data_IF_138933562312
#
_entry.id   IF_138933562312
#
_cell.length_a   1.000
_cell.length_b   1.000
_cell.length_c   1.000
_cell.angle_alpha   90.00
_cell.angle_beta   90.00
_cell.angle_gamma   90.00
#
_symmetry.space_group_name_H-M   'P 1'
#
loop_
_entity.id
_entity.type
_entity.pdbx_description
1 polymer ?
#
# COMPACT_ATOMS: atom_id res chain seq x y z
N UNK A 1 37.94 29.28 -23.53
CA UNK A 1 36.51 27.88 -23.15
C UNK A 1 35.67 27.74 -22.06
N UNK A 2 34.98 28.48 -22.11
CA UNK A 2 33.72 28.77 -21.11
C UNK A 2 32.79 27.80 -21.01
N UNK A 3 32.64 26.87 -19.78
CA UNK A 3 31.54 26.17 -19.84
C UNK A 3 30.64 26.10 -18.71
N UNK A 4 29.52 26.06 -19.81
CA UNK A 4 28.51 26.74 -18.93
C UNK A 4 27.81 25.40 -18.05
N UNK A 5 27.73 25.84 -16.53
CA UNK A 5 26.89 25.10 -15.86
C UNK A 5 25.27 25.54 -15.64
N UNK A 6 24.18 24.63 -16.20
CA UNK A 6 22.88 25.52 -16.21
C UNK A 6 21.98 24.01 -16.26
N UNK A 7 21.77 23.84 -14.53
CA UNK A 7 20.70 23.22 -14.47
C UNK A 7 20.58 22.75 -13.27
N UNK A 8 20.25 23.39 -11.78
CA UNK A 8 19.80 22.36 -10.74
C UNK A 8 18.21 23.50 -10.78
N UNK A 9 17.44 24.20 -11.10
CA UNK A 9 16.60 24.77 -10.98
C UNK A 9 14.89 24.29 -11.33
N UNK A 10 15.38 23.09 -12.35
CA UNK A 10 14.01 22.42 -12.90
C UNK A 10 13.66 22.19 -12.09
N UNK A 11 14.12 20.81 -11.41
CA UNK A 11 13.59 19.66 -10.01
C UNK A 11 13.27 20.34 -8.82
N UNK A 12 13.62 21.32 -8.84
CA UNK A 12 12.88 21.95 -7.30
C UNK A 12 11.30 22.56 -7.45
N UNK A 13 10.74 23.17 -8.89
CA UNK A 13 10.11 23.59 -8.86
C UNK A 13 8.71 22.44 -9.00
N UNK A 14 9.07 21.10 -9.59
CA UNK A 14 8.46 20.27 -9.97
C UNK A 14 7.59 19.45 -8.46
N UNK A 15 8.54 19.51 -7.52
CA UNK A 15 8.74 19.10 -6.42
C UNK A 15 7.66 19.83 -5.79
N UNK A 16 7.77 21.29 -5.62
CA UNK A 16 6.63 22.02 -5.00
C UNK A 16 5.61 21.97 -5.56
N UNK A 17 5.23 22.05 -6.71
CA UNK A 17 3.94 21.85 -7.81
C UNK A 17 3.06 20.80 -7.28
N UNK A 18 3.94 19.69 -7.24
CA UNK A 18 3.30 17.90 -6.72
C UNK A 18 2.91 18.35 -5.27
N UNK A 19 3.52 19.06 -4.08
CA UNK A 19 3.08 19.43 -2.99
C UNK A 19 2.05 20.68 -2.84
N UNK A 20 1.65 21.55 -3.42
CA UNK A 20 0.94 22.17 -3.81
C UNK A 20 -0.82 21.32 -4.19
N UNK A 21 -0.69 20.64 -5.00
CA UNK A 21 -2.11 19.76 -5.82
C UNK A 21 -2.52 18.82 -4.50
N UNK A 22 -1.77 18.09 -3.62
CA UNK A 22 -2.11 17.61 -2.63
C UNK A 22 -2.58 18.39 -1.34
N UNK A 23 -2.22 19.62 -1.35
CA UNK A 23 -2.95 20.43 -0.11
C UNK A 23 -4.66 21.25 -0.84
N UNK A 24 -4.54 21.38 -2.01
CA UNK A 24 -5.79 21.89 -2.49
C UNK A 24 -6.84 21.00 -2.77
N UNK A 25 -6.88 19.61 -2.65
CA UNK A 25 -7.45 19.07 -2.75
C UNK A 25 -8.21 18.47 -1.51
N UNK A 26 -7.66 18.36 -0.38
CA UNK A 26 -8.50 18.09 0.90
C UNK A 26 -8.97 19.52 0.97
N UNK A 27 -8.91 21.05 1.20
CA UNK A 27 -10.01 21.74 0.66
C UNK A 27 -10.44 22.00 0.02
N UNK A 28 -11.14 21.34 -0.34
CA UNK A 28 -12.31 21.61 -1.71
C UNK A 28 -13.15 19.94 -1.42
N UNK A 29 -12.84 19.02 -0.20
CA UNK A 29 -13.74 18.28 0.61
C UNK A 29 -14.18 18.96 2.30
N UNK A 30 -13.61 19.89 2.81
CA UNK A 30 -14.43 19.56 3.95
C UNK A 30 -14.24 21.72 3.64
N UNK A 31 -15.39 21.75 4.50
CA UNK A 31 -15.87 23.43 4.71
C UNK A 31 -14.91 23.42 6.31
N UNK A 32 -14.46 24.61 6.71
CA UNK A 32 -13.87 24.84 7.53
C UNK A 32 -12.64 24.11 8.62
N UNK A 33 -11.96 23.50 7.32
CA UNK A 33 -10.87 22.31 8.01
C UNK A 33 -9.68 23.13 8.50
N UNK A 34 -9.37 21.98 9.58
CA UNK A 34 -7.77 21.81 10.53
C UNK A 34 -7.39 20.80 9.71
N UNK A 35 -5.82 21.43 9.76
CA UNK A 35 -4.55 20.34 9.33
C UNK A 35 -3.63 20.15 10.19
N UNK A 36 -2.61 18.99 10.47
CA UNK A 36 -1.59 19.04 11.12
C UNK A 36 -0.69 17.94 10.73
N UNK A 37 0.43 17.94 10.34
CA UNK A 37 1.78 17.26 9.81
C UNK A 37 2.98 17.23 10.49
N UNK A 38 3.10 15.64 10.90
CA UNK A 38 4.50 15.26 11.34
C UNK A 38 5.26 14.37 11.04
N UNK A 39 6.46 14.80 10.58
CA UNK A 39 7.64 14.23 10.92
C UNK A 39 7.61 12.58 11.58
N UNK A 40 7.37 11.56 10.81
CA UNK A 40 7.65 10.28 11.66
C UNK A 40 8.97 9.67 11.65
N UNK A 41 10.02 10.38 10.99
CA UNK A 41 11.16 10.01 10.84
C UNK A 41 12.06 10.66 9.37
N UNK A 42 12.81 10.18 8.26
CA UNK A 42 13.00 10.53 7.24
C UNK A 42 12.17 10.04 6.45
N UNK A 43 12.26 10.71 5.74
CA UNK A 43 11.11 10.38 4.05
C UNK A 43 9.44 9.92 4.52
N UNK A 44 9.34 9.43 5.77
CA UNK A 44 7.87 9.42 6.20
C UNK A 44 7.27 10.39 6.95
N UNK A 45 5.72 11.14 6.86
CA UNK A 45 5.29 12.19 7.02
C UNK A 45 3.81 11.53 7.33
N UNK A 46 2.92 11.72 8.77
CA UNK A 46 1.80 11.36 9.30
C UNK A 46 0.83 13.22 8.91
N UNK A 47 -0.14 13.10 8.06
CA UNK A 47 -0.65 14.81 8.10
C UNK A 47 -2.35 13.58 8.81
N UNK A 48 -3.44 14.95 9.20
CA UNK A 48 -4.48 14.51 10.04
C UNK A 48 -4.92 16.03 9.20
N UNK A 49 -6.23 15.95 8.78
CA UNK A 49 -7.03 16.83 8.59
C UNK A 49 -8.52 16.70 8.79
N UNK A 50 -9.30 17.35 9.21
CA UNK A 50 -10.32 17.28 9.86
C UNK A 50 -11.58 18.73 9.58
N UNK A 51 -12.53 18.12 9.18
CA UNK A 51 -13.71 19.36 8.73
C UNK A 51 -15.20 18.68 8.65
N UNK A 52 -15.98 19.86 8.14
CA UNK A 52 -17.22 19.54 8.09
C UNK A 52 -17.66 19.40 6.58
N UNK A 53 -18.48 18.68 6.17
CA UNK A 53 -19.11 18.75 4.79
C UNK A 53 -20.58 18.06 5.02
N UNK A 54 -21.31 17.99 4.20
CA UNK A 54 -23.12 17.95 4.22
C UNK A 54 -23.51 16.61 4.82
N UNK A 55 -22.29 15.47 5.18
CA UNK A 55 -22.03 14.16 5.99
C UNK A 55 -21.76 14.29 7.44
N UNK A 56 -21.59 15.32 7.42
CA UNK A 56 -20.85 16.02 9.09
C UNK A 56 -19.55 15.87 9.04
N UNK A 57 -19.49 15.58 10.64
CA UNK A 57 -17.63 15.68 10.83
C UNK A 57 -16.61 14.39 9.87
N UNK A 58 -15.89 14.63 9.04
CA UNK A 58 -15.33 14.04 8.36
C UNK A 58 -13.41 13.96 8.82
N UNK A 59 -12.55 13.28 8.97
CA UNK A 59 -11.31 12.77 9.09
C UNK A 59 -10.25 12.17 8.27
N UNK A 60 -9.27 12.55 7.67
CA UNK A 60 -8.66 12.58 6.51
C UNK A 60 -7.03 12.08 7.10
N UNK A 61 -6.66 10.78 7.18
CA UNK A 61 -5.27 10.87 7.89
C UNK A 61 -4.66 10.15 6.77
N UNK A 62 -3.07 10.96 6.60
CA UNK A 62 -2.83 10.79 5.32
C UNK A 62 -0.80 10.31 5.60
N UNK A 63 -0.44 9.56 5.06
CA UNK A 63 1.11 8.70 5.61
C UNK A 63 1.60 9.16 3.97
N UNK A 64 2.64 10.04 4.16
CA UNK A 64 2.91 10.41 3.06
C UNK A 64 4.75 10.09 3.22
N UNK A 65 5.16 8.75 2.03
CA UNK A 65 6.42 8.36 2.13
C UNK A 65 7.05 9.06 1.07
N UNK A 66 8.17 9.41 0.74
CA UNK A 66 9.46 9.23 0.05
C UNK A 66 10.36 8.28 0.06
N UNK A 67 10.47 7.50 -1.53
CA UNK A 67 11.84 6.53 -1.56
C UNK A 67 12.88 6.89 -1.26
N UNK A 68 14.10 6.05 -0.88
CA UNK A 68 15.35 5.92 -0.78
C UNK A 68 15.55 6.68 0.45
N UNK A 69 14.79 6.91 1.71
CA UNK A 69 15.10 7.39 2.50
C UNK A 69 15.25 7.20 3.81
N UNK A 70 15.64 5.59 3.97
CA UNK A 70 15.48 4.51 4.79
C UNK A 70 14.70 4.39 5.79
N UNK A 71 13.83 4.65 4.90
CA UNK A 71 12.57 3.75 4.83
C UNK A 71 12.11 2.85 3.98
N UNK A 72 11.22 1.73 4.00
CA UNK A 72 11.18 0.50 3.59
C UNK A 72 9.81 0.29 3.72
N UNK A 73 8.43 0.36 2.67
CA UNK A 73 7.46 -0.18 3.02
C UNK A 73 7.69 -1.92 3.05
N UNK A 74 6.70 -2.61 3.77
CA UNK A 74 6.31 -4.00 3.40
C UNK A 74 5.45 -4.47 3.77
N UNK A 75 4.83 -5.30 3.20
CA UNK A 75 2.97 -6.22 3.37
C UNK A 75 3.52 -6.79 4.47
N UNK A 76 2.37 -6.73 5.50
CA UNK A 76 1.96 -7.71 6.66
C UNK A 76 0.70 -8.58 6.50
N UNK A 77 0.19 -9.85 6.76
CA UNK A 77 -0.86 -10.30 7.21
C UNK A 77 -0.76 -11.20 7.80
N UNK A 78 -1.57 -11.10 9.18
CA UNK A 78 -2.44 -11.65 10.44
C UNK A 78 -0.84 -12.60 10.71
N UNK A 79 0.09 -12.11 11.30
CA UNK A 79 1.23 -12.88 11.44
C UNK A 79 1.74 -13.73 10.61
N UNK A 80 1.81 -13.49 9.23
CA UNK A 80 2.16 -14.48 8.21
C UNK A 80 1.08 -15.98 8.15
N UNK A 81 -0.03 -15.65 8.60
CA UNK A 81 -0.81 -17.05 8.43
C UNK A 81 -2.25 -16.43 7.50
N UNK A 82 -1.96 -17.52 6.43
CA UNK A 82 -3.13 -16.40 5.33
C UNK A 82 -4.62 -17.31 5.96
N UNK A 83 -4.80 -18.13 6.39
CA UNK A 83 -6.17 -18.74 6.61
C UNK A 83 -6.39 -18.74 8.22
N UNK A 84 -7.29 -18.17 8.72
CA UNK A 84 -8.24 -18.31 10.18
C UNK A 84 -7.32 -17.01 10.47
N UNK A 85 -6.38 -16.00 10.42
CA UNK A 85 -6.18 -15.55 11.22
C UNK A 85 -6.52 -13.95 10.62
N UNK A 86 -6.59 -13.22 11.79
CA UNK A 86 -6.76 -11.80 11.47
C UNK A 86 -6.08 -10.96 12.45
N UNK A 87 -5.41 -10.07 12.40
CA UNK A 87 -4.83 -8.73 12.84
C UNK A 87 -5.42 -7.70 12.65
N UNK A 88 -5.33 -6.59 13.99
CA UNK A 88 -5.39 -5.42 14.05
C UNK A 88 -3.99 -4.90 13.33
N UNK A 89 -3.74 -3.34 13.17
CA UNK A 89 -2.90 -2.58 13.06
C UNK A 89 -1.73 -2.57 14.15
N UNK A 90 -2.19 -2.66 15.33
CA UNK A 90 -1.40 -2.81 16.46
C UNK A 90 -0.52 -4.07 16.76
N UNK A 91 -1.39 -5.12 16.36
CA UNK A 91 -0.71 -6.38 16.64
C UNK A 91 0.32 -6.90 15.25
N UNK A 92 -0.32 -6.03 14.44
CA UNK A 92 0.58 -6.49 13.21
C UNK A 92 2.38 -5.73 13.38
N UNK A 93 1.76 -4.32 14.28
CA UNK A 93 2.95 -3.71 14.64
C UNK A 93 3.89 -4.40 15.96
N UNK A 94 3.27 -5.03 16.77
CA UNK A 94 3.80 -5.78 17.58
C UNK A 94 4.65 -7.04 16.88
N UNK A 95 4.05 -7.47 16.46
CA UNK A 95 4.57 -8.68 15.46
C UNK A 95 5.61 -8.53 14.75
N UNK A 96 5.87 -7.30 13.81
CA UNK A 96 6.87 -7.02 13.62
C UNK A 96 8.14 -6.30 14.36
N UNK A 97 7.77 -5.64 15.68
CA UNK A 97 8.50 -5.17 17.12
C UNK A 97 9.08 -6.51 17.54
N UNK A 98 8.24 -7.24 17.77
CA UNK A 98 9.37 -8.45 18.04
C UNK A 98 10.04 -9.24 16.74
N UNK A 99 10.36 -9.07 15.65
CA UNK A 99 11.21 -9.36 14.61
C UNK A 99 12.24 -8.00 14.58
N UNK A 100 12.52 -7.32 15.65
CA UNK A 100 13.80 -6.47 15.41
C UNK A 100 12.99 -5.65 14.84
N UNK A 101 11.91 -5.27 13.99
CA UNK A 101 11.63 -4.01 12.79
C UNK A 101 11.18 -2.97 13.65
N UNK A 102 11.77 -1.32 13.22
CA UNK A 102 11.14 -0.17 14.04
C UNK A 102 10.18 -0.08 13.14
N UNK A 103 8.85 0.18 13.07
CA UNK A 103 7.71 0.37 13.00
C UNK A 103 7.15 2.01 12.73
N UNK A 104 7.65 2.94 12.10
CA UNK A 104 7.28 3.89 11.84
C UNK A 104 5.79 4.32 11.82
N UNK A 105 4.95 3.82 10.99
CA UNK A 105 3.28 3.66 10.68
C UNK A 105 2.84 2.91 9.64
N UNK A 106 1.88 2.82 9.80
CA UNK A 106 0.99 1.54 9.04
C UNK A 106 -0.31 2.15 8.51
N UNK A 107 -1.02 1.62 7.58
CA UNK A 107 -2.31 1.42 7.48
C UNK A 107 -2.76 0.25 6.73
N UNK A 108 -4.03 0.20 6.65
CA UNK A 108 -4.69 -1.25 6.51
C UNK A 108 -4.53 -1.05 4.86
N UNK A 109 -4.41 -2.35 4.12
CA UNK A 109 -4.31 -2.01 2.62
C UNK A 109 -5.68 -2.93 1.94
N UNK A 110 -5.54 -4.18 2.18
CA UNK A 110 -7.06 -4.95 1.50
C UNK A 110 -7.66 -5.28 1.69
N UNK A 111 -9.52 -5.44 1.45
CA UNK A 111 -10.29 -6.30 2.03
C UNK A 111 -10.22 -7.52 2.13
N UNK A 112 -10.68 -8.51 3.23
CA UNK A 112 -10.84 -10.18 2.83
C UNK A 112 -12.24 -10.76 3.83
N UNK A 113 -12.14 -11.98 3.37
CA UNK A 113 -13.04 -12.72 3.84
C UNK A 113 -13.14 -12.95 5.28
N UNK A 114 -14.15 -12.46 5.91
CA UNK A 114 -14.40 -11.99 6.92
C UNK A 114 -14.18 -13.61 8.27
N UNK A 115 -15.22 -14.45 7.11
CA UNK A 115 -14.97 -15.56 8.16
C UNK A 115 -13.75 -16.71 8.14
N UNK A 116 -12.73 -15.96 6.76
CA UNK A 116 -11.46 -17.02 6.57
C UNK A 116 -10.39 -16.17 7.12
N UNK A 117 -10.32 -15.16 7.06
CA UNK A 117 -9.39 -14.00 7.11
C UNK A 117 -8.08 -14.10 5.45
N UNK A 118 -8.69 -14.85 4.72
CA UNK A 118 -8.07 -14.25 3.41
C UNK A 118 -8.33 -13.39 2.73
N UNK A 119 -7.48 -13.01 2.25
CA UNK A 119 -7.03 -11.16 1.85
C UNK A 119 -7.96 -11.60 0.07
N UNK A 120 -8.90 -10.52 -0.26
CA UNK A 120 -9.77 -10.50 -1.57
C UNK A 120 -8.80 -10.36 -2.93
N UNK A 121 -7.90 -9.21 -2.52
CA UNK A 121 -6.93 -8.72 -3.63
C UNK A 121 -5.58 -9.56 -3.89
N UNK A 122 -4.81 -9.18 -4.90
CA UNK A 122 -3.49 -9.54 -4.95
C UNK A 122 -2.29 -8.96 -3.27
N UNK A 123 -2.01 -9.91 -3.20
CA UNK A 123 -0.51 -10.42 -1.66
C UNK A 123 0.33 -10.86 -2.63
N UNK A 124 1.90 -9.96 -2.72
CA UNK A 124 2.92 -10.71 -2.95
C UNK A 124 3.66 -9.40 -1.74
N UNK A 125 4.43 -10.52 -0.91
CA UNK A 125 5.20 -10.16 0.07
C UNK A 125 6.74 -11.00 -0.50
N UNK A 126 7.99 -10.00 -0.20
CA UNK A 126 9.32 -9.81 -0.32
C UNK A 126 9.27 -10.86 -2.03
N UNK A 127 8.63 -10.45 -2.86
CA UNK A 127 8.91 -11.09 -4.44
C UNK A 127 7.89 -12.16 -4.30
N UNK A 128 7.11 -12.87 -3.07
CA UNK A 128 6.71 -14.01 -3.60
C UNK A 128 5.17 -13.99 -3.38
N UNK A 129 4.27 -14.50 -4.32
CA UNK A 129 2.69 -14.56 -4.78
C UNK A 129 2.35 -15.35 -3.38
N UNK A 130 1.55 -14.67 -2.39
CA UNK A 130 1.04 -14.97 -1.77
C UNK A 130 -0.75 -15.05 -1.44
N UNK A 131 -1.08 -14.42 -2.52
CA UNK A 131 -2.53 -14.75 -3.07
C UNK A 131 -2.71 -13.92 -4.24
N UNK A 132 -3.89 -14.77 -5.09
CA UNK A 132 -3.92 -14.05 -6.34
C UNK A 132 -4.68 -12.91 -6.53
N UNK A 133 -4.66 -12.40 -7.58
CA UNK A 133 -5.25 -11.23 -7.89
C UNK A 133 -6.72 -11.34 -8.05
N UNK A 134 -8.05 -10.50 -7.85
CA UNK A 134 -9.40 -10.57 -8.08
C UNK A 134 -9.27 -9.00 -8.70
N UNK A 135 -8.90 -9.06 -10.21
CA UNK A 135 -9.22 -8.41 -10.90
C UNK A 135 -9.32 -6.35 -9.96
N UNK A 136 -8.71 -6.37 -9.45
CA UNK A 136 -8.66 -5.44 -8.44
C UNK A 136 -7.51 -4.48 -8.59
N UNK A 137 -7.49 -3.01 -8.56
CA UNK A 137 -6.39 -2.18 -8.32
C UNK A 137 -4.99 -2.77 -7.20
N UNK A 138 -4.02 -2.73 -7.37
CA UNK A 138 -2.90 -3.10 -6.30
C UNK A 138 -2.00 -1.91 -6.82
N UNK A 139 -1.28 -1.45 -5.39
CA UNK A 139 -0.06 -0.78 -4.91
C UNK A 139 0.68 -1.81 -4.83
N UNK A 140 2.11 -1.52 -5.52
CA UNK A 140 3.02 -2.20 -4.88
C UNK A 140 4.31 -1.40 -5.02
N UNK A 141 5.38 -1.87 -4.02
CA UNK A 141 6.46 -1.16 -4.05
C UNK A 141 7.49 -2.18 -4.55
N UNK A 142 8.42 -1.31 -5.07
CA UNK A 142 9.80 -2.08 -6.14
C UNK A 142 11.05 -2.08 -4.76
N UNK A 143 11.92 -2.61 -5.02
CA UNK A 143 13.22 -2.87 -4.23
C UNK A 143 13.88 -1.64 -4.13
N UNK A 144 13.89 -0.58 -5.17
CA UNK A 144 14.43 0.49 -4.97
C UNK A 144 13.02 1.35 -4.16
N UNK A 145 12.20 1.37 -3.56
CA UNK A 145 11.35 1.48 -2.72
C UNK A 145 10.10 2.11 -3.71
N UNK A 146 10.38 2.42 -4.87
CA UNK A 146 9.26 3.39 -5.64
C UNK A 146 7.97 2.43 -5.73
N UNK A 147 6.88 3.59 -5.80
CA UNK A 147 5.63 3.10 -5.41
C UNK A 147 4.93 2.33 -7.39
N UNK A 148 4.45 1.82 -7.53
CA UNK A 148 3.69 1.51 -8.87
C UNK A 148 1.99 1.43 -8.53
N UNK A 149 1.53 1.78 -8.80
CA UNK A 149 -0.51 1.59 -8.99
C UNK A 149 -0.93 1.01 -10.15
N UNK A 150 -1.59 -0.32 -10.55
CA UNK A 150 -2.17 -0.54 -11.62
C UNK A 150 -3.12 -1.77 -11.44
N UNK A 151 -3.37 -2.21 -12.51
CA UNK A 151 -4.23 -3.67 -12.17
C UNK A 151 -3.27 -4.38 -13.00
N UNK A 152 -3.03 -5.47 -12.15
CA UNK A 152 -2.22 -6.57 -12.80
C UNK A 152 -3.24 -7.34 -13.35
N UNK A 153 -2.43 -8.13 -14.03
CA UNK A 153 -3.24 -9.71 -15.01
C UNK A 153 -2.11 -10.55 -14.78
N UNK A 154 -2.51 -12.03 -13.92
CA UNK A 154 -1.73 -12.98 -13.21
C UNK A 154 -2.50 -13.86 -14.38
N UNK A 155 -1.25 -14.91 -15.04
CA UNK A 155 -1.49 -16.39 -15.26
C UNK A 155 -0.84 -17.15 -14.55
N UNK A 156 -1.47 -18.24 -14.26
CA UNK A 156 -1.21 -19.24 -13.39
C UNK A 156 -0.79 -20.84 -13.84
N UNK A 157 0.05 -21.29 -14.01
CA UNK A 157 -0.05 -22.80 -14.79
C UNK A 157 0.76 -23.43 -13.98
N UNK A 158 0.09 -25.10 -13.75
CA UNK A 158 0.54 -26.14 -13.11
C UNK A 158 1.43 -26.99 -14.48
N UNK A 159 2.07 -27.13 -14.51
CA UNK A 159 2.96 -28.65 -15.43
C UNK A 159 3.22 -29.65 -14.89
N UNK A 160 3.16 -30.74 -15.33
CA UNK A 160 3.57 -32.14 -15.08
C UNK A 160 3.47 -33.08 -15.99
N UNK A 161 4.07 -33.97 -16.00
CA UNK A 161 4.33 -35.05 -16.91
C UNK A 161 3.04 -35.51 -17.56
N UNK A 162 2.22 -35.54 -17.32
CA UNK A 162 0.83 -35.82 -18.01
C UNK A 162 0.54 -34.30 -18.64
N UNK A 163 0.89 -33.18 -18.53
CA UNK A 163 0.33 -31.96 -19.32
C UNK A 163 0.79 -30.65 -18.80
N UNK A 164 -0.28 -29.59 -19.07
CA UNK A 164 -0.52 -28.78 -18.21
C UNK A 164 -1.94 -28.04 -18.08
N UNK A 165 -2.45 -27.42 -16.80
CA UNK A 165 -3.74 -26.90 -16.48
C UNK A 165 -3.17 -25.31 -15.62
N UNK A 166 -4.35 -24.48 -16.45
CA UNK A 166 -3.94 -23.33 -15.42
C UNK A 166 -4.90 -23.38 -14.47
N UNK A 167 -4.68 -22.45 -13.81
CA UNK A 167 -5.33 -22.29 -12.47
C UNK A 167 -5.68 -20.81 -11.64
N UNK A 168 -7.16 -21.10 -11.99
CA UNK A 168 -7.98 -19.96 -11.72
C UNK A 168 -7.40 -18.83 -10.31
N UNK A 169 -7.22 -19.79 -9.32
CA UNK A 169 -7.00 -18.99 -8.23
C UNK A 169 -6.37 -19.45 -7.17
N UNK A 170 -5.26 -18.92 -6.74
CA UNK A 170 -4.51 -18.89 -5.72
C UNK A 170 -4.38 -18.62 -4.17
N UNK A 171 -4.63 -19.71 -3.07
CA UNK A 171 -4.87 -19.03 -2.13
C UNK A 171 -6.24 -18.15 -1.86
N UNK A 172 -7.34 -18.62 -2.56
CA UNK A 172 -8.45 -17.96 -2.33
C UNK A 172 -9.52 -18.73 -1.59
N UNK A 173 -10.36 -18.11 -0.86
CA UNK A 173 -11.55 -19.07 -0.83
C UNK A 173 -12.56 -19.55 -2.15
N UNK A 174 -12.50 -21.19 -1.87
CA UNK A 174 -13.35 -21.31 -2.84
C UNK A 174 -14.76 -21.06 -2.51
N UNK A 175 -15.09 -20.66 -4.02
CA UNK A 175 -16.89 -20.37 -3.99
C UNK A 175 -17.76 -21.24 -4.84
N UNK A 176 -17.16 -22.43 -5.83
CA UNK A 176 -17.61 -23.37 -6.68
C UNK A 176 -16.80 -24.44 -6.10
N UNK A 177 -17.91 -25.49 -6.31
CA UNK A 177 -17.39 -27.05 -6.46
C UNK A 177 -16.49 -27.38 -8.09
N UNK A 178 -15.05 -27.51 -7.98
CA UNK A 178 -14.52 -27.80 -9.58
C UNK A 178 -13.65 -26.53 -9.82
N UNK A 179 -13.42 -25.45 -8.44
CA UNK A 179 -12.63 -24.17 -9.16
C UNK A 179 -11.32 -24.80 -8.81
N UNK A 180 -10.23 -24.79 -9.32
CA UNK A 180 -8.87 -24.85 -9.35
C UNK A 180 -8.13 -24.07 -9.68
#
# INVERSE_FOLDING_TARGET
MRTSAKHPCRLIAAALAALQLCAGAAGAVFDNSFSYTYSLGSGLQYSRTEGKNSAGLQRANVLTYSPNTGVTPIMVYADEQLYGSKATITNAVKYLQNQGKTVLGGTNADFFVMSTGIPIGLVIDSGELISSDAWQYAVGFKKDGTAVIGRPTMGIRITGASGSCSVSYFNKTRTTAGAY
#
